data_IF_127095279038
#
_entry.id   IF_127095279038
#
_cell.length_a   1.000
_cell.length_b   1.000
_cell.length_c   1.000
_cell.angle_alpha   90.00
_cell.angle_beta   90.00
_cell.angle_gamma   90.00
#
_symmetry.space_group_name_H-M   'P 1'
#
loop_
_entity.id
_entity.type
_entity.pdbx_description
1 polymer ?
#
# COMPACT_ATOMS: atom_id res chain seq x y z
N UNK A 1 14.08 11.89 -16.82
CA UNK A 1 12.35 11.09 -17.57
C UNK A 1 11.54 12.36 -17.05
N UNK A 2 10.77 12.41 -18.10
CA UNK A 2 9.66 13.44 -18.30
C UNK A 2 8.32 12.93 -17.20
N UNK A 3 7.56 13.60 -16.84
CA UNK A 3 6.44 13.41 -15.90
C UNK A 3 5.70 12.74 -17.35
N UNK A 4 5.60 12.42 -18.49
CA UNK A 4 4.80 12.42 -19.29
C UNK A 4 5.33 10.81 -19.64
N UNK A 5 6.53 10.03 -19.64
CA UNK A 5 6.57 9.05 -19.88
C UNK A 5 6.07 7.77 -18.37
N UNK A 6 5.27 8.54 -17.56
CA UNK A 6 4.43 7.72 -16.34
C UNK A 6 3.48 7.39 -17.08
N UNK A 7 2.53 8.17 -17.55
CA UNK A 7 1.39 7.73 -18.32
C UNK A 7 1.33 6.86 -19.10
N UNK A 8 2.01 6.19 -20.21
CA UNK A 8 2.17 5.23 -20.92
C UNK A 8 2.24 3.96 -20.52
N UNK A 9 2.45 3.30 -18.83
CA UNK A 9 2.60 2.14 -18.17
C UNK A 9 1.91 2.33 -16.96
N UNK A 10 0.89 1.30 -17.20
CA UNK A 10 -0.01 1.60 -16.39
C UNK A 10 0.65 0.06 -15.09
N UNK A 11 1.27 1.16 -14.21
CA UNK A 11 1.93 0.62 -13.01
C UNK A 11 0.82 0.32 -12.12
N UNK A 12 1.05 -1.70 -12.24
CA UNK A 12 0.02 -2.30 -11.00
C UNK A 12 0.66 -1.77 -9.89
N UNK A 13 -0.43 -1.40 -9.15
CA UNK A 13 -0.48 -0.51 -8.19
C UNK A 13 -1.22 -1.69 -7.27
N UNK A 14 -1.06 -2.07 -6.21
CA UNK A 14 -1.87 -2.69 -4.95
C UNK A 14 -1.60 -1.51 -3.42
N UNK A 15 -3.40 -1.59 -2.91
CA UNK A 15 -3.40 -0.85 -1.97
C UNK A 15 -3.91 -1.40 -0.57
N UNK A 16 -3.28 -1.46 0.36
CA UNK A 16 -3.72 -1.68 1.60
C UNK A 16 -3.86 -0.76 2.32
N UNK A 17 -5.31 -1.26 2.99
CA UNK A 17 -5.32 -0.05 4.06
C UNK A 17 -5.76 -0.63 6.06
N UNK A 18 -5.11 0.06 6.78
CA UNK A 18 -5.09 -0.23 8.03
C UNK A 18 -6.02 0.96 8.53
N UNK A 19 -7.43 0.37 9.60
CA UNK A 19 -7.59 1.30 10.15
C UNK A 19 -8.20 1.00 11.86
N UNK A 20 -8.01 2.52 12.67
CA UNK A 20 -7.95 1.95 14.29
C UNK A 20 -9.64 1.15 14.30
N UNK A 21 -9.62 0.52 15.06
CA UNK A 21 -10.88 0.02 15.54
C UNK A 21 -11.15 -0.12 16.41
N UNK A 22 -12.14 -0.67 17.52
CA UNK A 22 -12.47 -1.64 18.99
C UNK A 22 -11.55 -2.73 19.21
N UNK A 23 -11.27 -3.16 18.20
CA UNK A 23 -10.06 -4.46 17.80
C UNK A 23 -8.75 -4.01 18.26
N UNK A 24 -8.42 -2.86 17.73
CA UNK A 24 -6.80 -2.53 17.91
C UNK A 24 -6.60 -0.98 17.13
N UNK A 25 -5.59 -0.31 17.09
CA UNK A 25 -4.60 0.46 16.34
C UNK A 25 -4.49 0.08 15.17
N UNK A 26 -4.87 1.48 13.67
CA UNK A 26 -3.96 1.01 12.95
C UNK A 26 -2.54 0.85 12.96
N UNK A 27 -2.10 -0.19 12.09
CA UNK A 27 -0.53 -0.23 11.96
C UNK A 27 -0.37 -0.59 10.50
N UNK A 28 1.46 -0.01 10.19
CA UNK A 28 2.11 -0.12 8.84
C UNK A 28 1.66 -1.18 8.34
N UNK A 29 2.06 -2.35 9.11
CA UNK A 29 2.24 -3.91 8.66
C UNK A 29 1.27 -4.19 7.88
N UNK A 30 -0.26 -3.86 8.75
CA UNK A 30 -1.84 -4.61 8.31
C UNK A 30 -1.29 -4.16 7.36
N UNK A 31 -1.50 -2.81 6.68
CA UNK A 31 -1.34 -2.14 5.31
C UNK A 31 -0.81 -2.71 4.22
N UNK A 32 0.97 -3.11 5.03
CA UNK A 32 1.60 -3.43 3.78
C UNK A 32 1.20 -5.01 4.15
N UNK A 33 0.46 -5.98 4.70
CA UNK A 33 0.21 -7.03 4.40
C UNK A 33 -0.90 -7.35 3.74
N UNK A 34 -2.04 -6.21 4.09
CA UNK A 34 -2.98 -6.00 2.78
C UNK A 34 -2.85 -6.01 1.64
N UNK A 35 -2.13 -4.86 1.31
CA UNK A 35 -1.14 -4.89 -0.23
C UNK A 35 -0.87 -5.85 -0.72
N UNK A 36 0.16 -6.92 -0.07
CA UNK A 36 1.26 -7.74 -0.32
C UNK A 36 0.00 -9.10 -1.09
N UNK A 37 -1.12 -9.35 0.32
CA UNK A 37 -1.99 -10.24 -0.06
C UNK A 37 -3.04 -9.50 -1.56
N UNK A 38 -3.13 -8.98 -1.62
CA UNK A 38 -3.41 -8.15 -3.08
C UNK A 38 -3.17 -8.74 -4.14
N UNK A 39 -2.17 -8.42 -4.02
CA UNK A 39 -0.71 -8.54 -4.96
C UNK A 39 -0.99 -10.46 -5.32
N UNK A 40 -0.35 -11.16 -4.40
CA UNK A 40 -0.70 -12.35 -4.39
C UNK A 40 -1.77 -12.77 -5.02
N UNK A 41 -3.49 -12.27 -4.27
CA UNK A 41 -4.69 -12.60 -5.43
C UNK A 41 -4.56 -12.47 -6.84
N UNK A 42 -3.86 -11.08 -7.66
CA UNK A 42 -4.07 -10.80 -8.94
C UNK A 42 -2.42 -11.50 -9.27
N UNK A 43 -1.78 -12.65 -9.47
CA UNK A 43 -1.05 -13.54 -9.44
C UNK A 43 0.47 -12.92 -9.23
N UNK A 44 0.78 -12.04 -8.18
CA UNK A 44 2.05 -11.62 -7.97
C UNK A 44 2.88 -11.83 -7.04
N UNK A 45 2.26 -13.39 -6.42
CA UNK A 45 3.17 -13.57 -5.34
C UNK A 45 4.46 -13.81 -5.12
N UNK A 46 4.84 -14.04 -6.11
CA UNK A 46 6.28 -14.61 -6.06
C UNK A 46 7.41 -13.12 -6.48
N UNK A 47 6.41 -12.12 -7.14
CA UNK A 47 6.96 -11.18 -6.92
C UNK A 47 7.93 -10.03 -6.01
N UNK A 48 9.08 -9.50 -6.41
CA UNK A 48 9.31 -8.87 -4.86
C UNK A 48 8.60 -7.41 -5.41
N UNK A 49 7.33 -6.77 -4.31
CA UNK A 49 6.88 -5.58 -4.10
C UNK A 49 7.88 -4.45 -3.28
N UNK A 50 7.55 -2.98 -4.06
CA UNK A 50 8.39 -1.97 -3.83
C UNK A 50 7.17 -1.04 -3.27
N UNK A 51 7.09 -0.43 -1.92
CA UNK A 51 6.03 0.38 -1.64
C UNK A 51 6.42 1.67 -2.17
N UNK A 52 5.31 2.61 -2.93
CA UNK A 52 5.41 3.40 -3.73
C UNK A 52 5.13 4.72 -2.87
N UNK A 53 4.15 4.79 -2.36
CA UNK A 53 3.31 5.77 -1.39
C UNK A 53 3.15 4.90 -0.16
N UNK A 54 3.19 6.27 1.03
CA UNK A 54 2.49 5.69 2.45
C UNK A 54 1.85 7.12 2.40
N UNK A 55 0.53 6.46 3.00
CA UNK A 55 -0.41 7.86 3.49
C UNK A 55 -0.94 7.27 4.76
N UNK A 56 -1.31 8.31 6.05
CA UNK A 56 -1.35 8.31 7.25
C UNK A 56 -2.48 8.79 7.91
N UNK A 57 -3.32 9.05 8.52
CA UNK A 57 -4.47 10.08 9.04
C UNK A 57 -4.26 9.81 10.08
N UNK A 58 -3.73 10.80 10.96
CA UNK A 58 -3.74 11.15 12.96
C UNK A 58 -4.48 12.51 13.19
N UNK A 59 -5.19 11.52 14.23
CA UNK A 59 -5.60 12.28 15.59
C UNK A 59 -5.26 12.29 16.92
N UNK A 60 -4.52 13.25 17.60
CA UNK A 60 -4.05 13.88 18.19
C UNK A 60 -3.64 12.82 19.26
N UNK A 61 -2.63 11.77 19.73
CA UNK A 61 -1.74 11.87 18.35
C UNK A 61 -1.31 10.49 18.03
N UNK A 62 -2.64 9.85 17.69
CA UNK A 62 -2.61 8.29 17.26
C UNK A 62 -2.83 8.50 16.02
N UNK A 63 -2.13 7.72 15.34
CA UNK A 63 -2.40 6.97 13.59
C UNK A 63 -3.50 6.18 13.95
N UNK A 64 -4.81 7.02 13.28
CA UNK A 64 -5.67 6.13 13.08
C UNK A 64 -6.00 5.25 12.00
N UNK A 65 -5.24 6.07 10.51
CA UNK A 65 -5.35 5.24 9.42
C UNK A 65 -3.79 5.53 8.87
N UNK A 66 -3.27 3.78 8.17
CA UNK A 66 -2.36 3.69 7.33
C UNK A 66 -2.80 3.46 5.56
N UNK A 67 -2.47 3.85 5.04
CA UNK A 67 -2.60 3.52 3.38
C UNK A 67 -1.07 3.47 2.67
N UNK A 68 -1.08 2.12 2.59
CA UNK A 68 -0.31 1.94 1.30
C UNK A 68 -0.16 1.23 -0.15
N UNK A 69 0.50 2.01 -0.77
CA UNK A 69 0.72 1.55 -1.89
C UNK A 69 1.95 1.08 -2.47
N UNK A 70 2.04 -0.28 -2.87
CA UNK A 70 2.99 -1.13 -3.33
C UNK A 70 2.65 -1.21 -4.89
N UNK A 71 3.63 -1.26 -5.55
CA UNK A 71 3.95 -2.47 -7.10
C UNK A 71 4.75 -2.87 -6.80
N UNK A 72 4.35 -3.78 -8.07
CA UNK A 72 5.28 -5.36 -8.27
C UNK A 72 6.88 -4.38 -9.04
N UNK A 73 8.16 -5.06 -8.45
CA UNK A 73 9.34 -3.59 -8.84
C UNK A 73 9.58 -3.94 -9.89
N UNK A 74 10.13 -3.19 -11.10
CA UNK A 74 10.38 -3.05 -12.15
C UNK A 74 11.56 -3.62 -12.57
#
# INVERSE_FOLDING_TARGET
>A
MSEEEIRGHTIEAFVGVSEESERGPATLEKAIHDAALQAARAGFAEQPMQVVRIEFTAHNPHITQYKVIASPGI
#
